data_IF_138882762494
#
_entry.id   IF_138882762494
#
_cell.length_a   1.000
_cell.length_b   1.000
_cell.length_c   1.000
_cell.angle_alpha   90.00
_cell.angle_beta   90.00
_cell.angle_gamma   90.00
#
_symmetry.space_group_name_H-M   'P 1'
#
loop_
_entity.id
_entity.type
_entity.pdbx_description
1 polymer ?
2 polymer ?
3 non-polymer ?
4 non-polymer ?
5 water ?
#
loop_
_entity_poly.entity_id
_entity_poly.type
_entity_poly.pdbx_seq_one_letter_code
_entity_poly.pdbx_strand_id
2 'polyribonucleotide' 'GGGGGCCACAGCAGAAGCGUUCACGUCGCGGCCCCUGUCAGCCAUUGCACUCCGGCUGCGAAUUCUGCU' ?
#
# COMPACT_ATOMS: atom_id res chain seq x y z
N UNK A 1 30.70 16.15 13.85
CA UNK A 1 30.29 16.34 15.23
C UNK A 1 29.57 15.10 15.75
N UNK A 2 30.33 14.07 16.06
CA UNK A 2 29.72 12.79 16.48
C UNK A 2 28.86 12.96 17.72
N UNK A 3 27.58 12.62 17.57
CA UNK A 3 26.58 12.64 18.63
C UNK A 3 26.22 11.22 19.00
N UNK A 4 25.69 11.04 20.22
CA UNK A 4 25.18 9.74 20.62
C UNK A 4 24.02 9.27 19.74
N UNK A 5 23.32 10.21 19.08
CA UNK A 5 22.09 9.91 18.36
C UNK A 5 22.27 10.21 16.88
N UNK A 6 21.89 9.25 16.03
CA UNK A 6 21.91 9.47 14.59
C UNK A 6 20.49 9.75 14.12
N UNK A 7 20.39 10.61 13.11
CA UNK A 7 19.11 11.01 12.52
C UNK A 7 19.02 10.40 11.13
N UNK A 8 17.97 9.62 10.90
CA UNK A 8 17.78 8.90 9.65
C UNK A 8 16.47 9.37 9.03
N UNK A 9 16.54 9.89 7.80
CA UNK A 9 15.32 10.19 7.06
C UNK A 9 15.38 9.52 5.69
N UNK A 10 14.43 9.85 4.81
CA UNK A 10 14.21 9.13 3.56
C UNK A 10 13.82 7.68 3.82
N UNK A 11 13.06 7.46 4.90
CA UNK A 11 12.57 6.13 5.25
C UNK A 11 11.19 5.90 4.65
N UNK A 12 10.94 4.65 4.26
CA UNK A 12 9.65 4.25 3.69
C UNK A 12 8.53 4.55 4.67
N UNK A 13 7.66 5.49 4.32
CA UNK A 13 6.63 5.97 5.25
C UNK A 13 5.45 5.00 5.37
N UNK A 14 5.37 3.97 4.54
CA UNK A 14 4.31 2.99 4.67
C UNK A 14 4.57 1.97 5.77
N UNK A 15 5.80 1.88 6.26
CA UNK A 15 6.14 0.89 7.28
C UNK A 15 5.64 1.37 8.64
N UNK A 16 5.00 0.46 9.37
CA UNK A 16 4.36 0.83 10.63
C UNK A 16 5.38 0.92 11.76
N UNK A 17 4.99 1.64 12.83
CA UNK A 17 5.93 2.07 13.85
C UNK A 17 6.64 0.88 14.51
N UNK A 18 5.90 -0.17 14.86
CA UNK A 18 6.51 -1.29 15.54
C UNK A 18 7.45 -2.07 14.62
N UNK A 19 7.05 -2.27 13.36
CA UNK A 19 7.92 -2.96 12.42
C UNK A 19 9.15 -2.13 12.08
N UNK A 20 8.97 -0.81 11.93
CA UNK A 20 10.09 0.06 11.64
C UNK A 20 11.11 0.06 12.77
N UNK A 21 10.64 0.09 14.03
CA UNK A 21 11.55 0.07 15.16
C UNK A 21 12.31 -1.25 15.24
N UNK A 22 11.61 -2.37 15.03
CA UNK A 22 12.27 -3.68 15.11
C UNK A 22 13.29 -3.86 14.00
N UNK A 23 12.97 -3.38 12.78
CA UNK A 23 13.91 -3.53 11.68
C UNK A 23 15.11 -2.59 11.83
N UNK A 24 14.87 -1.37 12.30
CA UNK A 24 15.98 -0.45 12.57
C UNK A 24 16.87 -1.01 13.68
N UNK A 25 16.28 -1.65 14.68
CA UNK A 25 17.07 -2.25 15.75
C UNK A 25 17.90 -3.41 15.24
N UNK A 26 17.38 -4.16 14.26
CA UNK A 26 18.08 -5.34 13.77
C UNK A 26 19.40 -4.96 13.09
N UNK A 27 19.41 -3.86 12.34
CA UNK A 27 20.60 -3.49 11.58
C UNK A 27 21.55 -2.57 12.35
N UNK A 28 21.06 -1.83 13.34
CA UNK A 28 21.91 -0.87 14.04
C UNK A 28 22.44 -1.39 15.37
N UNK A 29 21.80 -2.39 15.96
CA UNK A 29 22.35 -2.98 17.18
C UNK A 29 23.67 -3.71 16.91
N UNK A 30 23.97 -4.01 15.65
CA UNK A 30 25.26 -4.59 15.29
C UNK A 30 26.41 -3.68 15.68
N UNK A 31 26.16 -2.38 15.78
CA UNK A 31 27.20 -1.41 16.06
C UNK A 31 27.34 -1.07 17.54
N UNK A 32 26.43 -1.50 18.38
CA UNK A 32 26.55 -1.24 19.81
C UNK A 32 25.18 -1.14 20.43
N UNK A 33 25.20 -0.97 21.76
CA UNK A 33 23.98 -0.90 22.54
C UNK A 33 23.17 0.32 22.17
N UNK A 34 21.89 0.11 21.88
CA UNK A 34 20.96 1.18 21.55
C UNK A 34 20.11 1.48 22.78
N UNK A 35 20.08 2.76 23.19
CA UNK A 35 19.30 3.15 24.36
C UNK A 35 17.84 3.36 24.03
N UNK A 36 17.52 3.80 22.81
CA UNK A 36 16.15 4.03 22.41
C UNK A 36 16.11 4.26 20.90
N UNK A 37 14.95 4.00 20.31
CA UNK A 37 14.68 4.33 18.92
C UNK A 37 13.36 5.07 18.89
N UNK A 38 13.40 6.34 18.46
CA UNK A 38 12.23 7.21 18.50
C UNK A 38 11.68 7.37 17.09
N UNK A 39 10.43 6.94 16.89
CA UNK A 39 9.77 6.95 15.59
C UNK A 39 8.37 7.50 15.79
N UNK A 40 8.01 8.51 14.98
CA UNK A 40 6.65 9.04 14.94
C UNK A 40 6.15 9.07 13.51
N UNK A 41 4.87 8.77 13.32
CA UNK A 41 4.27 8.76 11.99
C UNK A 41 3.38 9.97 11.74
N UNK A 42 3.46 10.98 12.60
CA UNK A 42 2.76 12.23 12.35
C UNK A 42 3.31 12.92 11.11
N UNK A 43 2.55 13.90 10.59
CA UNK A 43 2.93 14.58 9.36
C UNK A 43 4.32 15.17 9.45
N UNK A 44 4.69 15.69 10.62
CA UNK A 44 5.99 16.34 10.76
C UNK A 44 7.12 15.34 10.80
N UNK A 45 6.93 14.21 11.49
CA UNK A 45 8.02 13.30 11.83
C UNK A 45 8.00 11.98 11.07
N UNK A 46 7.11 11.81 10.11
CA UNK A 46 7.08 10.54 9.38
C UNK A 46 8.29 10.44 8.44
N UNK A 47 8.64 9.20 8.12
CA UNK A 47 9.82 8.95 7.30
C UNK A 47 11.13 9.25 7.99
N UNK A 48 11.14 9.34 9.32
CA UNK A 48 12.32 9.74 10.07
C UNK A 48 12.44 8.89 11.33
N UNK A 49 13.65 8.82 11.86
CA UNK A 49 13.90 8.06 13.09
C UNK A 49 15.14 8.61 13.78
N UNK A 50 15.15 8.47 15.10
CA UNK A 50 16.30 8.80 15.93
C UNK A 50 16.76 7.53 16.63
N UNK A 51 18.01 7.14 16.39
CA UNK A 51 18.60 5.97 17.03
C UNK A 51 19.65 6.46 18.02
N UNK A 52 19.43 6.18 19.29
CA UNK A 52 20.30 6.67 20.37
C UNK A 52 21.23 5.53 20.78
N UNK A 53 22.53 5.72 20.57
CA UNK A 53 23.53 4.74 20.98
C UNK A 53 24.09 5.09 22.35
N UNK A 54 24.46 4.05 23.11
CA UNK A 54 25.03 4.26 24.43
C UNK A 54 26.40 4.94 24.35
N UNK A 55 27.12 4.73 23.25
CA UNK A 55 28.45 5.31 23.07
C UNK A 55 28.51 6.01 21.73
N UNK A 56 29.26 7.11 21.68
CA UNK A 56 29.32 7.93 20.46
C UNK A 56 30.03 7.18 19.34
N UNK A 57 31.00 6.33 19.66
CA UNK A 57 31.71 5.60 18.62
C UNK A 57 30.79 4.66 17.85
N UNK A 58 29.80 4.09 18.54
CA UNK A 58 28.82 3.24 17.86
C UNK A 58 28.02 4.04 16.83
N UNK A 59 27.63 5.26 17.17
CA UNK A 59 26.87 6.09 16.24
C UNK A 59 27.71 6.49 15.05
N UNK A 60 29.00 6.73 15.26
CA UNK A 60 29.89 7.06 14.15
C UNK A 60 30.10 5.85 13.23
N UNK A 61 30.27 4.66 13.82
CA UNK A 61 30.41 3.46 13.00
C UNK A 61 29.12 3.15 12.25
N UNK A 62 27.97 3.29 12.92
CA UNK A 62 26.69 3.02 12.26
C UNK A 62 26.45 4.00 11.11
N UNK A 63 26.87 5.25 11.28
CA UNK A 63 26.64 6.25 10.24
C UNK A 63 27.50 5.98 9.02
N UNK A 64 28.81 5.81 9.22
CA UNK A 64 29.71 5.57 8.09
C UNK A 64 29.39 4.28 7.37
N UNK A 65 28.93 3.26 8.10
CA UNK A 65 28.73 1.94 7.52
C UNK A 65 27.38 1.78 6.82
N UNK A 66 26.33 2.44 7.29
CA UNK A 66 24.99 2.25 6.77
C UNK A 66 24.50 3.42 5.93
N UNK A 67 25.38 4.36 5.59
CA UNK A 67 24.98 5.48 4.75
C UNK A 67 24.56 4.99 3.36
N UNK A 68 23.34 5.34 2.96
CA UNK A 68 22.83 4.96 1.66
C UNK A 68 22.37 3.52 1.55
N UNK A 69 22.26 2.81 2.66
CA UNK A 69 21.91 1.40 2.62
C UNK A 69 20.46 1.21 2.21
N UNK A 70 20.15 0.36 1.24
CA UNK A 70 18.75 0.14 0.84
C UNK A 70 17.95 -0.46 1.99
N UNK A 71 16.88 0.24 2.36
CA UNK A 71 16.05 -0.14 3.51
C UNK A 71 14.60 0.02 3.06
N UNK A 72 13.89 -1.11 2.94
CA UNK A 72 12.57 -1.13 2.33
C UNK A 72 12.57 -0.40 0.99
N UNK A 73 13.62 -0.67 0.20
CA UNK A 73 13.78 -0.16 -1.16
C UNK A 73 13.94 1.36 -1.21
N UNK A 74 14.44 1.95 -0.12
CA UNK A 74 14.83 3.35 -0.11
C UNK A 74 16.20 3.50 0.55
N UNK A 75 17.09 4.28 -0.04
CA UNK A 75 18.44 4.45 0.54
C UNK A 75 18.39 5.26 1.83
N UNK A 76 18.89 4.68 2.91
CA UNK A 76 18.91 5.38 4.20
C UNK A 76 19.80 6.61 4.14
N UNK A 77 19.27 7.72 4.65
CA UNK A 77 19.98 8.99 4.73
C UNK A 77 20.27 9.27 6.20
N UNK A 78 21.55 9.22 6.58
CA UNK A 78 21.94 9.25 7.98
C UNK A 78 22.78 10.49 8.25
N UNK A 79 22.45 11.20 9.34
CA UNK A 79 23.23 12.31 9.87
C UNK A 79 23.31 12.16 11.37
N UNK A 80 24.24 12.88 11.98
CA UNK A 80 24.20 13.05 13.43
C UNK A 80 23.03 13.96 13.81
N UNK A 81 22.49 13.72 15.00
CA UNK A 81 21.43 14.59 15.50
C UNK A 81 22.00 15.97 15.81
N UNK A 82 21.23 17.01 15.47
CA UNK A 82 21.72 18.37 15.66
C UNK A 82 21.88 18.73 17.12
N UNK A 83 21.05 18.17 18.01
CA UNK A 83 21.19 18.36 19.44
C UNK A 83 21.16 17.02 20.14
N UNK A 84 21.65 17.00 21.39
CA UNK A 84 21.60 15.80 22.19
C UNK A 84 20.15 15.39 22.47
N UNK A 85 19.91 14.09 22.49
CA UNK A 85 18.61 13.59 22.95
C UNK A 85 18.45 13.86 24.44
N UNK A 86 17.19 13.96 24.87
CA UNK A 86 16.90 14.31 26.26
C UNK A 86 17.57 13.35 27.23
N UNK A 87 17.56 12.05 26.91
CA UNK A 87 18.10 11.08 27.84
C UNK A 87 19.62 11.19 27.93
N UNK A 88 20.27 11.62 26.84
CA UNK A 88 21.72 11.75 26.85
C UNK A 88 22.15 13.02 27.59
N UNK A 89 21.41 14.11 27.40
CA UNK A 89 21.74 15.36 28.09
C UNK A 89 21.65 15.20 29.60
N UNK A 90 20.67 14.42 30.08
CA UNK A 90 20.48 14.22 31.50
C UNK A 90 21.49 13.24 32.10
N UNK A 91 22.31 12.59 31.29
CA UNK A 91 23.32 11.65 31.79
C UNK A 91 24.67 12.34 31.98
N UNK B 1 -22.86 -4.43 -29.45
CA UNK B 1 -23.03 -5.85 -29.15
C UNK B 1 -23.22 -6.08 -27.65
N UNK B 2 -24.45 -5.89 -27.17
CA UNK B 2 -24.72 -6.04 -25.73
C UNK B 2 -24.53 -7.48 -25.27
N UNK B 3 -24.43 -7.62 -23.95
CA UNK B 3 -24.20 -8.92 -23.32
C UNK B 3 -24.69 -8.86 -21.88
N UNK B 4 -25.09 -10.03 -21.36
CA UNK B 4 -25.47 -10.11 -19.95
C UNK B 4 -24.34 -9.71 -19.02
N UNK B 5 -23.09 -9.85 -19.47
CA UNK B 5 -21.92 -9.65 -18.63
C UNK B 5 -21.18 -8.39 -19.09
N UNK B 6 -20.87 -7.51 -18.15
CA UNK B 6 -20.04 -6.34 -18.43
C UNK B 6 -18.62 -6.65 -18.00
N UNK B 7 -17.66 -6.15 -18.77
CA UNK B 7 -16.24 -6.32 -18.49
C UNK B 7 -15.69 -5.00 -17.97
N UNK B 8 -15.22 -5.00 -16.73
CA UNK B 8 -14.67 -3.82 -16.09
C UNK B 8 -13.18 -4.03 -15.93
N UNK B 9 -12.39 -3.06 -16.39
CA UNK B 9 -10.95 -3.08 -16.12
C UNK B 9 -10.50 -1.70 -15.68
N UNK B 10 -9.19 -1.50 -15.55
CA UNK B 10 -8.61 -0.33 -14.90
C UNK B 10 -9.10 -0.22 -13.45
N UNK B 11 -9.19 -1.37 -12.78
CA UNK B 11 -9.56 -1.42 -11.38
C UNK B 11 -8.32 -1.34 -10.49
N UNK B 12 -8.48 -0.77 -9.31
CA UNK B 12 -7.41 -0.66 -8.34
C UNK B 12 -6.93 -2.06 -7.95
N UNK B 13 -5.73 -2.42 -8.36
CA UNK B 13 -5.22 -3.77 -8.15
C UNK B 13 -4.77 -4.05 -6.72
N UNK B 14 -4.78 -3.05 -5.84
CA UNK B 14 -4.41 -3.27 -4.45
C UNK B 14 -5.58 -3.73 -3.59
N UNK B 15 -6.80 -3.69 -4.11
CA UNK B 15 -7.97 -4.10 -3.34
C UNK B 15 -8.08 -5.62 -3.37
N UNK B 16 -8.36 -6.21 -2.22
CA UNK B 16 -8.42 -7.66 -2.12
C UNK B 16 -9.72 -8.19 -2.74
N UNK B 17 -9.73 -9.50 -3.01
CA UNK B 17 -10.79 -10.09 -3.82
C UNK B 17 -12.15 -9.96 -3.15
N UNK B 18 -12.25 -10.37 -1.88
CA UNK B 18 -13.54 -10.34 -1.19
C UNK B 18 -14.07 -8.91 -1.07
N UNK B 19 -13.18 -7.95 -0.83
CA UNK B 19 -13.61 -6.56 -0.70
C UNK B 19 -14.00 -5.97 -2.06
N UNK B 20 -13.25 -6.32 -3.11
CA UNK B 20 -13.56 -5.81 -4.44
C UNK B 20 -14.92 -6.30 -4.92
N UNK B 21 -15.23 -7.58 -4.67
CA UNK B 21 -16.51 -8.13 -5.09
C UNK B 21 -17.67 -7.48 -4.33
N UNK B 22 -17.49 -7.25 -3.03
CA UNK B 22 -18.55 -6.64 -2.24
C UNK B 22 -18.81 -5.19 -2.67
N UNK B 23 -17.74 -4.45 -2.98
CA UNK B 23 -17.92 -3.06 -3.38
C UNK B 23 -18.49 -2.97 -4.80
N UNK B 24 -18.07 -3.87 -5.70
CA UNK B 24 -18.64 -3.89 -7.03
C UNK B 24 -20.12 -4.26 -6.98
N UNK B 25 -20.49 -5.18 -6.08
CA UNK B 25 -21.89 -5.55 -5.92
C UNK B 25 -22.70 -4.39 -5.34
N UNK B 26 -22.10 -3.59 -4.46
CA UNK B 26 -22.84 -2.51 -3.82
C UNK B 26 -23.20 -1.41 -4.81
N UNK B 27 -22.31 -1.11 -5.76
CA UNK B 27 -22.55 -0.03 -6.70
C UNK B 27 -23.24 -0.48 -7.98
N UNK B 28 -23.33 -1.79 -8.24
CA UNK B 28 -23.97 -2.29 -9.46
C UNK B 28 -25.31 -2.97 -9.23
N UNK B 29 -25.72 -3.19 -7.98
CA UNK B 29 -26.96 -3.91 -7.72
C UNK B 29 -28.19 -3.07 -8.00
N UNK B 30 -28.06 -1.75 -8.12
CA UNK B 30 -29.23 -0.92 -8.38
C UNK B 30 -29.71 -0.98 -9.82
N UNK B 31 -28.91 -1.55 -10.72
CA UNK B 31 -29.31 -1.70 -12.11
C UNK B 31 -30.09 -2.98 -12.38
N UNK B 32 -30.08 -3.93 -11.45
CA UNK B 32 -30.79 -5.17 -11.63
C UNK B 32 -30.11 -6.31 -10.90
N UNK B 33 -30.73 -7.49 -11.01
CA UNK B 33 -30.22 -8.66 -10.33
C UNK B 33 -28.88 -9.10 -10.91
N UNK B 34 -27.89 -9.26 -10.04
CA UNK B 34 -26.56 -9.75 -10.43
C UNK B 34 -26.49 -11.24 -10.15
N UNK B 35 -26.10 -12.01 -11.17
CA UNK B 35 -26.00 -13.47 -10.99
C UNK B 35 -24.65 -13.87 -10.40
N UNK B 36 -23.58 -13.16 -10.74
CA UNK B 36 -22.26 -13.49 -10.22
C UNK B 36 -21.33 -12.32 -10.52
N UNK B 37 -20.27 -12.23 -9.73
CA UNK B 37 -19.18 -11.28 -9.96
C UNK B 37 -17.88 -12.07 -9.90
N UNK B 38 -17.17 -12.13 -11.02
CA UNK B 38 -15.97 -12.95 -11.14
C UNK B 38 -14.74 -12.05 -11.05
N UNK B 39 -13.86 -12.34 -10.09
CA UNK B 39 -12.66 -11.55 -9.83
C UNK B 39 -11.50 -12.51 -9.57
N UNK B 40 -10.36 -12.23 -10.19
CA UNK B 40 -9.12 -12.95 -9.92
C UNK B 40 -7.98 -11.95 -9.88
N UNK B 41 -7.00 -12.22 -9.01
CA UNK B 41 -5.86 -11.33 -8.85
C UNK B 41 -4.59 -11.89 -9.45
N UNK B 42 -4.70 -12.89 -10.32
CA UNK B 42 -3.54 -13.41 -11.03
C UNK B 42 -2.97 -12.33 -11.95
N UNK B 43 -1.75 -12.58 -12.42
CA UNK B 43 -1.08 -11.62 -13.30
C UNK B 43 -1.95 -11.24 -14.48
N UNK B 44 -2.60 -12.24 -15.11
CA UNK B 44 -3.39 -12.00 -16.31
C UNK B 44 -4.71 -11.30 -15.99
N UNK B 45 -5.35 -11.65 -14.88
CA UNK B 45 -6.72 -11.23 -14.63
C UNK B 45 -6.84 -10.15 -13.56
N UNK B 46 -5.75 -9.63 -13.03
CA UNK B 46 -5.86 -8.59 -12.02
C UNK B 46 -6.30 -7.27 -12.66
N UNK B 47 -6.87 -6.40 -11.82
CA UNK B 47 -7.42 -5.14 -12.31
C UNK B 47 -8.68 -5.27 -13.12
N UNK B 48 -9.32 -6.44 -13.14
CA UNK B 48 -10.47 -6.68 -14.00
C UNK B 48 -11.54 -7.43 -13.23
N UNK B 49 -12.79 -7.23 -13.64
CA UNK B 49 -13.91 -7.95 -13.05
C UNK B 49 -14.96 -8.20 -14.11
N UNK B 50 -15.72 -9.29 -13.93
CA UNK B 50 -16.85 -9.63 -14.79
C UNK B 50 -18.11 -9.62 -13.92
N UNK B 51 -19.05 -8.76 -14.27
CA UNK B 51 -20.32 -8.66 -13.55
C UNK B 51 -21.41 -9.23 -14.45
N UNK B 52 -22.00 -10.35 -14.02
CA UNK B 52 -23.01 -11.05 -14.79
C UNK B 52 -24.38 -10.60 -14.30
N UNK B 53 -25.15 -9.96 -15.18
CA UNK B 53 -26.49 -9.51 -14.86
C UNK B 53 -27.52 -10.52 -15.37
N UNK B 54 -28.64 -10.61 -14.65
CA UNK B 54 -29.70 -11.53 -15.04
C UNK B 54 -30.35 -11.12 -16.35
N UNK B 55 -30.35 -9.83 -16.67
CA UNK B 55 -30.99 -9.34 -17.88
C UNK B 55 -30.10 -8.34 -18.59
N UNK B 56 -30.06 -8.43 -19.92
CA UNK B 56 -29.16 -7.59 -20.72
C UNK B 56 -29.44 -6.11 -20.49
N UNK B 57 -30.69 -5.76 -20.20
CA UNK B 57 -31.03 -4.35 -19.96
C UNK B 57 -30.25 -3.81 -18.77
N UNK B 58 -30.09 -4.61 -17.72
CA UNK B 58 -29.33 -4.18 -16.55
C UNK B 58 -27.87 -3.89 -16.92
N UNK B 59 -27.27 -4.75 -17.75
CA UNK B 59 -25.89 -4.54 -18.14
C UNK B 59 -25.75 -3.29 -19.00
N UNK B 60 -26.71 -3.04 -19.89
CA UNK B 60 -26.66 -1.85 -20.72
C UNK B 60 -26.77 -0.58 -19.87
N UNK B 61 -27.67 -0.59 -18.88
CA UNK B 61 -27.80 0.57 -18.00
C UNK B 61 -26.54 0.76 -17.17
N UNK B 62 -25.94 -0.34 -16.69
CA UNK B 62 -24.74 -0.23 -15.87
C UNK B 62 -23.55 0.29 -16.68
N UNK B 63 -23.42 -0.16 -17.93
CA UNK B 63 -22.31 0.29 -18.76
C UNK B 63 -22.41 1.78 -19.06
N UNK B 64 -23.62 2.27 -19.36
CA UNK B 64 -23.80 3.67 -19.72
C UNK B 64 -23.73 4.57 -18.49
N UNK B 65 -24.22 4.10 -17.34
CA UNK B 65 -24.32 4.96 -16.17
C UNK B 65 -23.04 5.01 -15.35
N UNK B 66 -22.25 3.93 -15.35
CA UNK B 66 -21.06 3.83 -14.52
C UNK B 66 -19.76 3.96 -15.31
N UNK B 67 -19.85 4.33 -16.60
CA UNK B 67 -18.64 4.51 -17.39
C UNK B 67 -17.80 5.66 -16.84
N UNK B 68 -16.53 5.37 -16.54
CA UNK B 68 -15.63 6.36 -16.02
C UNK B 68 -15.81 6.71 -14.56
N UNK B 69 -16.71 6.02 -13.85
CA UNK B 69 -16.99 6.35 -12.46
C UNK B 69 -15.78 6.05 -11.59
N UNK B 70 -15.36 6.99 -10.73
CA UNK B 70 -14.21 6.73 -9.86
C UNK B 70 -14.54 5.64 -8.83
N UNK B 71 -13.64 4.66 -8.73
CA UNK B 71 -13.83 3.49 -7.89
C UNK B 71 -12.49 3.18 -7.24
N UNK B 72 -12.39 3.43 -5.94
CA UNK B 72 -11.09 3.43 -5.24
C UNK B 72 -10.10 4.32 -5.98
N UNK B 73 -10.57 5.49 -6.40
CA UNK B 73 -9.76 6.54 -7.01
C UNK B 73 -9.18 6.14 -8.37
N UNK B 74 -9.87 5.27 -9.10
CA UNK B 74 -9.52 4.92 -10.47
C UNK B 74 -10.81 4.86 -11.28
N UNK B 75 -10.84 5.49 -12.46
CA UNK B 75 -12.06 5.45 -13.28
C UNK B 75 -12.30 4.07 -13.86
N UNK B 76 -13.51 3.56 -13.70
CA UNK B 76 -13.86 2.26 -14.27
C UNK B 76 -14.03 2.37 -15.77
N UNK B 77 -13.40 1.46 -16.51
CA UNK B 77 -13.62 1.30 -17.95
C UNK B 77 -14.51 0.09 -18.15
N UNK B 78 -15.67 0.30 -18.76
CA UNK B 78 -16.69 -0.74 -18.88
C UNK B 78 -16.97 -1.03 -20.34
N UNK B 79 -16.82 -2.29 -20.72
CA UNK B 79 -17.27 -2.81 -22.00
C UNK B 79 -18.17 -4.01 -21.75
N UNK B 80 -18.94 -4.37 -22.77
CA UNK B 80 -19.59 -5.68 -22.75
C UNK B 80 -18.54 -6.78 -22.88
N UNK B 81 -18.78 -7.90 -22.21
CA UNK B 81 -17.92 -9.05 -22.40
C UNK B 81 -18.00 -9.51 -23.85
N UNK B 82 -16.85 -9.92 -24.40
CA UNK B 82 -16.81 -10.30 -25.81
C UNK B 82 -17.59 -11.59 -26.08
N UNK B 83 -17.63 -12.50 -25.12
CA UNK B 83 -18.41 -13.73 -25.25
C UNK B 83 -19.31 -13.90 -24.04
N UNK B 84 -20.33 -14.75 -24.19
CA UNK B 84 -21.22 -15.06 -23.10
C UNK B 84 -20.49 -15.77 -21.98
N UNK B 85 -20.79 -15.38 -20.74
CA UNK B 85 -20.31 -16.15 -19.59
C UNK B 85 -20.92 -17.55 -19.61
N UNK B 86 -20.20 -18.50 -19.01
CA UNK B 86 -20.62 -19.90 -19.05
C UNK B 86 -22.06 -20.07 -18.59
N UNK B 87 -22.42 -19.44 -17.47
CA UNK B 87 -23.75 -19.66 -16.90
C UNK B 87 -24.83 -19.07 -17.80
N UNK B 88 -24.53 -17.96 -18.48
CA UNK B 88 -25.51 -17.35 -19.39
C UNK B 88 -25.71 -18.24 -20.61
N UNK B 89 -24.62 -18.77 -21.17
CA UNK B 89 -24.72 -19.61 -22.36
C UNK B 89 -25.50 -20.89 -22.11
N UNK B 90 -25.54 -21.37 -20.87
CA UNK B 90 -26.22 -22.61 -20.53
C UNK B 90 -27.69 -22.41 -20.16
N UNK B 91 -28.18 -21.18 -20.13
CA UNK B 91 -29.57 -20.93 -19.76
C UNK B 91 -30.29 -20.08 -20.82
X LIG E 1 7.51 6.79 9.10
X LIG F 1 -9.21 -8.51 -10.21
X LIG G 1 14.64 -3.94 1.36
X LIG G 1 16.01 -3.85 1.11
X LIG G 1 14.47 -4.63 2.73
X LIG G 1 14.90 -3.83 3.79
X LIG G 1 12.95 -4.95 2.82
X LIG G 1 12.73 -5.47 4.09
X LIG H 1 -3.08 -0.74 -12.63
#
# INVERSE_FOLDING_TARGET
RPNHTIYINNLNEKIKKDELKKSLHAIFSRFGQILDILVSRSLKMRGQAFVIFKEVSSATNALRSMQGFPFYDKPMRIQYAKTDSDIIAKM
RPNHTIYINNLNEKIKKDELKKSLHAIFSRFGQILDILVSRSLKMRGQAFVIFKEVSSATNALRSMQGFPFYDKPMRIQYAKTDSDIIAKM
K K
K K
GOL C1 O1 C2 O2 C3 O3
K K
#
